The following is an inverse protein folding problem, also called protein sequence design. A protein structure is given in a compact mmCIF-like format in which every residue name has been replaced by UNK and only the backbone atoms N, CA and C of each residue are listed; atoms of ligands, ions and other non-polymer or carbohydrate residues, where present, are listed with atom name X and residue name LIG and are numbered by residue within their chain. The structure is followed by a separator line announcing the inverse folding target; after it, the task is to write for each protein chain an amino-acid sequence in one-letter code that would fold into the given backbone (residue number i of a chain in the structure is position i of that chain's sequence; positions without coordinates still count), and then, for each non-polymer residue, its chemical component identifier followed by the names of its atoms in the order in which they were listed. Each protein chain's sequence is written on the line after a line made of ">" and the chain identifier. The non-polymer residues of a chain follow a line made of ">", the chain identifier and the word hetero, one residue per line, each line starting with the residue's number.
data_IF_265040146313
#
_entry.id   IF_265040146313
#
_cell.length_a   1.000
_cell.length_b   1.000
_cell.length_c   1.000
_cell.angle_alpha   90.00
_cell.angle_beta   90.00
_cell.angle_gamma   90.00
#
_symmetry.space_group_name_H-M   'P 1'
#
loop_
_entity.id
_entity.type
_entity.pdbx_description
1 polymer ?
#
# COMPACT_ATOMS: atom_id res chain seq x y z
N UNK A 1 24.46 -21.86 12.92
CA UNK A 1 23.27 -21.82 12.75
C UNK A 1 22.69 -21.95 11.03
N UNK A 2 23.13 -22.89 10.61
CA UNK A 2 22.51 -23.04 9.20
C UNK A 2 21.03 -22.68 9.20
N UNK A 3 20.81 -21.65 8.06
CA UNK A 3 19.79 -20.83 7.72
C UNK A 3 18.65 -22.23 6.86
N UNK A 4 17.93 -22.45 7.33
CA UNK A 4 17.23 -24.15 6.41
C UNK A 4 16.54 -23.32 5.61
N UNK A 5 17.30 -23.66 4.35
CA UNK A 5 16.99 -23.83 2.56
C UNK A 5 15.67 -24.78 2.39
N UNK A 6 15.10 -24.55 3.38
CA UNK A 6 13.50 -25.62 3.26
C UNK A 6 12.87 -25.21 3.30
N UNK A 7 11.73 -24.01 2.53
CA UNK A 7 10.76 -23.50 2.28
C UNK A 7 10.66 -23.52 0.66
N UNK A 8 10.45 -24.19 0.39
CA UNK A 8 10.11 -24.46 -1.71
C UNK A 8 9.42 -23.08 -1.70
N UNK A 9 10.11 -22.82 -2.61
CA UNK A 9 9.20 -21.61 -3.57
C UNK A 9 7.90 -22.14 -4.06
N UNK A 10 6.88 -22.39 -4.03
CA UNK A 10 5.70 -22.88 -4.15
C UNK A 10 5.84 -22.11 -5.94
N UNK A 11 5.69 -22.82 -6.81
CA UNK A 11 5.46 -22.17 -8.07
C UNK A 11 4.82 -21.17 -8.42
N UNK A 12 5.40 -20.47 -7.96
CA UNK A 12 4.66 -18.81 -8.33
C UNK A 12 4.41 -18.68 -9.87
N UNK A 13 2.59 -19.34 -10.31
CA UNK A 13 2.30 -19.31 -12.03
C UNK A 13 1.70 -17.75 -11.85
N UNK A 14 3.38 -17.08 -12.10
CA UNK A 14 2.73 -16.20 -12.88
C UNK A 14 2.11 -15.74 -14.07
N UNK A 15 1.00 -15.12 -14.08
CA UNK A 15 0.08 -15.07 -15.47
C UNK A 15 0.90 -14.60 -16.65
N UNK A 16 1.80 -13.64 -16.16
CA UNK A 16 2.86 -13.43 -16.97
C UNK A 16 4.38 -13.71 -17.08
N UNK A 17 4.38 -14.54 -18.24
CA UNK A 17 5.48 -15.79 -18.44
C UNK A 17 6.71 -14.70 -19.43
N UNK A 18 6.24 -13.78 -19.98
CA UNK A 18 6.65 -12.61 -20.69
C UNK A 18 7.19 -11.07 -20.11
N UNK A 19 8.14 -10.46 -20.92
CA UNK A 19 8.23 -8.86 -20.95
C UNK A 19 7.10 -8.17 -21.72
N UNK A 20 7.02 -8.99 -22.69
CA UNK A 20 5.78 -8.29 -23.74
C UNK A 20 4.40 -8.67 -22.94
N UNK A 21 3.99 -9.90 -22.54
CA UNK A 21 2.36 -9.39 -21.95
C UNK A 21 2.65 -8.53 -20.39
N UNK A 22 3.77 -8.14 -19.85
CA UNK A 22 4.00 -7.42 -18.64
C UNK A 22 3.36 -5.90 -19.33
N UNK A 23 4.27 -5.82 -20.42
CA UNK A 23 3.66 -4.87 -21.02
C UNK A 23 2.29 -3.99 -21.79
N UNK A 24 2.12 -5.53 -22.51
CA UNK A 24 0.64 -5.25 -22.44
C UNK A 24 -0.13 -4.50 -21.97
N UNK A 25 -0.08 -5.38 -20.75
CA UNK A 25 -1.03 -5.79 -19.21
C UNK A 25 -0.93 -4.20 -18.97
N UNK A 26 0.87 -3.95 -18.71
CA UNK A 26 0.61 -2.16 -18.46
C UNK A 26 0.10 -0.97 -19.63
N UNK A 27 -0.04 -1.24 -20.58
CA UNK A 27 -0.82 -0.13 -21.40
C UNK A 27 -1.83 -0.58 -21.72
N UNK A 28 -2.44 -1.49 -21.18
CA UNK A 28 -4.12 -1.54 -20.85
C UNK A 28 -5.16 -1.03 -19.36
N UNK A 29 -3.67 -1.11 -18.95
CA UNK A 29 -4.32 -0.69 -17.34
C UNK A 29 -3.81 0.97 -17.59
N UNK A 30 -2.58 1.61 -18.37
CA UNK A 30 -2.47 3.01 -18.45
C UNK A 30 -3.86 3.83 -18.91
N UNK A 31 -4.23 2.91 -20.40
CA UNK A 31 -5.08 3.73 -21.04
C UNK A 31 -6.02 2.33 -21.31
N UNK A 32 -7.14 2.24 -20.36
CA UNK A 32 -7.97 1.30 -20.43
C UNK A 32 -8.67 1.59 -21.60
N UNK A 33 -9.52 2.91 -22.16
CA UNK A 33 -9.63 3.23 -23.32
C UNK A 33 -9.52 3.63 -24.52
N UNK A 34 -8.17 3.54 -24.92
CA UNK A 34 -6.98 3.51 -25.73
C UNK A 34 -5.76 4.50 -25.09
N UNK A 35 -5.10 4.79 -26.33
CA UNK A 35 -4.16 6.12 -25.85
C UNK A 35 -5.05 7.76 -26.09
N UNK A 36 -4.29 8.02 -24.56
CA UNK A 36 -4.28 9.38 -24.34
C UNK A 36 -2.74 10.46 -24.22
N UNK A 37 -2.43 11.43 -24.79
CA UNK A 37 -1.93 12.14 -24.91
C UNK A 37 -1.37 12.53 -23.49
N UNK A 38 -0.99 13.07 -22.97
CA UNK A 38 -0.29 13.84 -21.81
C UNK A 38 -0.17 15.13 -21.98
N UNK A 39 -0.09 15.75 -23.72
CA UNK A 39 0.58 17.08 -23.56
C UNK A 39 -1.01 17.69 -24.67
N UNK A 40 -1.77 16.44 -25.31
CA UNK A 40 -3.14 17.71 -25.55
C UNK A 40 -4.12 17.22 -25.79
N UNK A 41 -4.15 15.65 -24.90
CA UNK A 41 -5.36 14.57 -24.98
C UNK A 41 -5.86 13.90 -26.27
N UNK A 42 -5.09 14.31 -27.33
CA UNK A 42 -5.85 13.81 -28.31
C UNK A 42 -5.23 12.30 -28.68
N UNK A 43 -6.33 11.48 -29.15
CA UNK A 43 -6.50 9.86 -28.76
C UNK A 43 -5.82 9.10 -29.88
N UNK A 44 -5.50 9.39 -31.45
CA UNK A 44 -4.94 8.67 -32.45
C UNK A 44 -3.69 9.03 -31.87
N UNK A 45 -2.76 7.78 -32.24
CA UNK A 45 -1.28 7.44 -32.03
C UNK A 45 -0.76 6.75 -32.82
N UNK A 46 0.68 6.48 -33.29
CA UNK A 46 1.34 5.36 -34.09
C UNK A 46 2.18 4.87 -32.70
N UNK A 47 2.03 3.33 -32.83
CA UNK A 47 2.79 2.63 -31.81
C UNK A 47 4.74 2.52 -32.52
N UNK A 48 5.38 2.76 -31.85
CA UNK A 48 6.72 2.62 -32.68
C UNK A 48 7.25 1.47 -31.36
N UNK A 49 7.88 0.25 -31.94
CA UNK A 49 8.43 -0.93 -31.49
C UNK A 49 9.47 -1.23 -31.61
N UNK A 50 10.63 -0.26 -32.09
CA UNK A 50 11.93 -0.55 -32.68
C UNK A 50 12.84 -0.34 -31.23
N UNK A 51 12.23 -0.20 -30.06
CA UNK A 51 12.74 -0.14 -28.68
C UNK A 51 12.31 -1.30 -27.85
N UNK A 52 13.29 -1.85 -26.61
CA UNK A 52 12.53 -2.43 -25.77
C UNK A 52 11.20 -2.00 -25.05
N UNK A 53 11.01 -0.78 -24.87
CA UNK A 53 10.21 -0.38 -24.20
C UNK A 53 9.19 0.81 -25.32
N UNK A 54 8.14 0.39 -25.88
CA UNK A 54 7.34 0.68 -26.73
C UNK A 54 7.43 2.13 -26.63
N UNK A 55 7.34 3.29 -28.01
CA UNK A 55 6.74 4.73 -27.53
C UNK A 55 5.22 4.87 -28.67
N UNK A 56 4.54 5.18 -28.05
CA UNK A 56 3.56 5.81 -28.69
C UNK A 56 3.36 7.64 -29.04
N UNK A 57 3.25 7.86 -30.21
CA UNK A 57 3.77 9.22 -30.94
C UNK A 57 2.20 9.38 -31.11
N UNK A 58 2.16 10.67 -30.52
CA UNK A 58 0.85 11.46 -30.82
C UNK A 58 0.64 11.71 -31.92
N UNK A 59 -0.44 11.18 -32.81
CA UNK A 59 -0.96 12.18 -34.45
C UNK A 59 -1.29 13.30 -34.38
N UNK A 60 -1.15 13.89 -33.39
CA UNK A 60 -1.47 15.66 -33.32
C UNK A 60 -0.42 16.01 -33.23
N UNK A 61 -0.05 15.96 -31.63
CA UNK A 61 0.69 16.91 -31.49
C UNK A 61 2.62 16.48 -31.66
N UNK A 62 2.52 15.53 -32.07
CA UNK A 62 4.03 14.48 -32.37
C UNK A 62 4.87 14.40 -30.98
N UNK A 63 4.18 14.16 -29.83
CA UNK A 63 4.52 14.44 -28.74
C UNK A 63 5.15 12.56 -28.62
N UNK A 64 5.98 12.11 -28.29
CA UNK A 64 6.81 10.58 -28.12
C UNK A 64 6.02 10.50 -26.38
N UNK A 65 5.30 9.59 -25.94
CA UNK A 65 5.28 9.27 -24.54
C UNK A 65 5.71 7.57 -24.69
N UNK A 66 6.30 7.06 -23.03
CA UNK A 66 6.34 5.65 -22.84
C UNK A 66 5.23 5.30 -22.31
N UNK A 67 4.73 4.15 -21.97
CA UNK A 67 3.13 4.08 -20.86
C UNK A 67 4.01 3.66 -19.70
N UNK A 68 5.20 3.65 -19.64
CA UNK A 68 5.93 3.86 -18.22
C UNK A 68 5.92 5.21 -17.60
N UNK A 69 5.82 6.26 -18.59
CA UNK A 69 5.70 7.69 -17.79
C UNK A 69 4.88 7.71 -16.55
N UNK A 70 4.96 8.75 -15.77
CA UNK A 70 4.00 8.63 -14.55
C UNK A 70 3.28 7.68 -14.76
N UNK A 71 4.36 6.41 -13.51
CA UNK A 71 3.89 5.26 -13.20
C UNK A 71 4.73 5.05 -12.03
N UNK A 72 4.87 4.56 -11.58
CA UNK A 72 6.02 3.80 -10.11
C UNK A 72 7.21 3.67 -11.22
N UNK A 73 6.88 2.62 -12.20
CA UNK A 73 7.64 2.05 -12.76
C UNK A 73 8.51 2.93 -13.92
N UNK A 74 8.50 4.52 -14.11
CA UNK A 74 9.27 5.07 -14.98
C UNK A 74 10.93 5.52 -14.50
N UNK A 75 11.31 5.11 -15.36
CA UNK A 75 12.67 5.00 -15.10
C UNK A 75 13.56 4.10 -14.76
N UNK A 76 12.27 3.12 -14.79
CA UNK A 76 13.22 1.39 -14.64
C UNK A 76 14.12 0.75 -15.46
N UNK A 77 15.14 0.54 -15.24
CA UNK A 77 16.35 -0.67 -15.83
C UNK A 77 16.22 -1.79 -15.63
N UNK A 78 14.96 -2.20 -14.59
CA UNK A 78 14.87 -3.37 -14.25
C UNK A 78 13.59 -4.34 -15.51
N UNK A 79 13.41 -5.19 -16.12
CA UNK A 79 12.72 -6.31 -16.54
C UNK A 79 11.17 -6.17 -15.52
N UNK A 80 10.30 -5.76 -16.44
CA UNK A 80 8.88 -5.38 -16.29
C UNK A 80 8.68 -7.23 -14.79
N UNK A 81 8.94 -8.39 -15.64
CA UNK A 81 8.71 -9.58 -15.33
C UNK A 81 9.43 -9.19 -13.54
N UNK A 82 10.18 -8.85 -13.26
CA UNK A 82 10.69 -8.77 -11.80
C UNK A 82 10.08 -7.88 -10.87
N UNK A 83 9.34 -6.42 -11.66
CA UNK A 83 8.08 -5.52 -10.85
C UNK A 83 7.04 -6.86 -10.84
N UNK A 84 6.50 -7.16 -11.71
CA UNK A 84 5.34 -8.30 -11.58
C UNK A 84 5.47 -9.04 -11.07
N UNK A 85 7.17 -9.96 -10.66
CA UNK A 85 7.07 -10.59 -9.20
C UNK A 85 7.09 -10.09 -8.32
N UNK A 86 7.95 -9.14 -7.91
CA UNK A 86 7.48 -8.20 -6.95
C UNK A 86 6.20 -7.76 -6.66
N UNK A 87 5.56 -7.72 -6.84
CA UNK A 87 3.56 -7.15 -7.02
C UNK A 87 2.95 -8.46 -6.52
N UNK A 88 3.13 -9.63 -6.91
CA UNK A 88 2.87 -10.68 -6.49
C UNK A 88 3.19 -11.41 -5.06
N UNK A 89 4.83 -11.44 -4.65
CA UNK A 89 4.81 -11.77 -3.97
C UNK A 89 4.40 -10.80 -2.57
N UNK A 90 4.55 -9.01 -3.00
CA UNK A 90 3.64 -8.27 -2.16
C UNK A 90 2.56 -8.39 -1.69
N UNK A 91 1.47 -9.60 -2.62
CA UNK A 91 0.28 -9.42 -1.85
C UNK A 91 0.07 -10.67 -1.24
N UNK A 92 1.03 -11.67 -0.76
CA UNK A 92 1.23 -12.92 -0.11
C UNK A 92 0.82 -12.06 1.33
N UNK A 93 0.22 -13.00 2.25
CA UNK A 93 -0.57 -13.24 3.54
C UNK A 93 0.36 -12.10 4.21
N UNK A 94 1.83 -12.47 5.06
CA UNK A 94 2.61 -11.60 5.55
C UNK A 94 3.07 -10.49 4.94
N UNK A 95 3.07 -10.18 3.36
CA UNK A 95 4.42 -9.55 2.71
C UNK A 95 5.35 -10.36 2.21
N UNK A 96 6.15 -9.27 1.71
CA UNK A 96 7.46 -9.71 1.59
C UNK A 96 8.81 -8.73 2.21
N UNK A 97 9.91 -9.10 2.71
CA UNK A 97 10.94 -8.46 2.96
C UNK A 97 11.42 -8.11 1.96
N UNK A 98 12.23 -6.73 2.11
CA UNK A 98 13.28 -6.61 1.03
C UNK A 98 14.37 -7.24 0.74
N UNK A 99 14.54 -8.38 2.18
CA UNK A 99 15.95 -9.23 1.72
C UNK A 99 15.55 -10.46 1.03
N UNK A 100 14.24 -10.98 1.48
CA UNK A 100 13.96 -12.40 0.78
C UNK A 100 13.42 -11.72 -0.99
N UNK A 101 12.97 -10.66 -1.22
CA UNK A 101 12.52 -10.27 -2.34
C UNK A 101 14.11 -9.75 -3.23
N UNK A 102 15.27 -9.92 -2.28
CA UNK A 102 16.50 -9.32 -3.54
C UNK A 102 16.66 -10.74 -3.93
N UNK A 103 16.75 -11.85 -2.88
CA UNK A 103 17.01 -13.00 -3.00
C UNK A 103 16.16 -13.96 -4.75
N UNK A 104 14.49 -13.95 -4.27
CA UNK A 104 14.01 -14.08 -5.49
C UNK A 104 13.68 -13.94 -6.83
N UNK A 105 14.00 -12.11 -7.09
CA UNK A 105 13.91 -11.89 -8.19
C UNK A 105 15.21 -11.56 -8.60
N UNK A 106 16.49 -11.81 -7.65
CA UNK A 106 18.05 -11.67 -7.95
C UNK A 106 18.31 -10.43 -8.47
N UNK A 107 18.39 -9.49 -7.19
CA UNK A 107 18.86 -7.76 -7.42
C UNK A 107 19.17 -7.63 -6.28
N UNK A 108 19.99 -6.18 -6.14
CA UNK A 108 20.41 -5.73 -5.19
C UNK A 108 19.29 -5.41 -4.21
N UNK A 109 19.83 -5.22 -2.91
CA UNK A 109 18.82 -4.71 -1.73
C UNK A 109 18.27 -3.56 -1.83
N UNK A 110 18.85 -2.85 -2.25
CA UNK A 110 18.75 -1.33 -2.28
C UNK A 110 17.14 -1.21 -3.32
N UNK A 111 17.81 -2.36 -4.11
CA UNK A 111 16.86 -1.93 -5.54
C UNK A 111 15.18 -2.78 -4.93
N UNK A 112 15.11 -4.22 -4.72
CA UNK A 112 14.16 -4.73 -3.73
C UNK A 112 13.54 -3.52 -2.42
N UNK A 113 14.47 -2.67 -1.81
CA UNK A 113 13.87 -1.82 -1.20
C UNK A 113 12.96 -0.88 -1.74
N UNK A 114 14.03 -0.55 -2.61
CA UNK A 114 13.04 0.67 -3.42
C UNK A 114 12.18 0.30 -4.66
N UNK A 115 12.03 -0.81 -4.88
CA UNK A 115 10.55 -1.28 -5.35
C UNK A 115 9.51 -1.72 -4.05
N UNK A 116 9.87 -2.05 -3.29
CA UNK A 116 8.75 -2.08 -2.40
C UNK A 116 7.86 -0.79 -1.93
N UNK A 117 8.72 -0.05 -1.68
CA UNK A 117 8.60 1.34 -1.04
C UNK A 117 8.20 1.85 -2.12
N UNK A 118 7.74 2.01 -3.09
CA UNK A 118 7.74 2.37 -4.76
C UNK A 118 5.62 2.06 -4.37
N UNK A 119 5.65 0.60 -4.52
CA UNK A 119 4.51 0.11 -3.92
C UNK A 119 3.56 0.40 -2.91
N UNK A 120 4.38 0.53 -2.12
CA UNK A 120 4.08 1.01 -0.40
C UNK A 120 3.49 2.42 -0.77
N UNK A 121 3.89 3.13 -1.03
CA UNK A 121 3.55 4.68 -2.00
C UNK A 121 2.56 4.52 -2.84
N UNK A 122 2.26 3.94 -3.46
CA UNK A 122 1.10 3.64 -4.73
C UNK A 122 0.29 3.09 -4.12
N UNK A 123 0.26 2.30 -2.76
CA UNK A 123 -0.79 2.05 -1.88
C UNK A 123 -1.82 2.42 -0.84
N UNK A 124 -0.26 3.84 -0.53
CA UNK A 124 -0.67 4.35 0.56
C UNK A 124 -1.62 5.73 0.19
N UNK A 125 -0.75 6.00 -0.99
CA UNK A 125 -1.59 7.58 -2.00
C UNK A 125 -3.28 7.08 -2.01
N UNK A 126 -3.21 5.90 -2.79
CA UNK A 126 -4.19 5.20 -3.69
C UNK A 126 -5.79 4.95 -2.21
N UNK A 127 -4.62 4.71 -0.62
CA UNK A 127 -5.91 4.90 0.32
C UNK A 127 -5.89 6.00 0.70
N UNK A 128 -4.92 7.15 1.54
CA UNK A 128 -5.35 8.30 1.49
C UNK A 128 -5.96 9.19 0.77
N UNK A 129 -6.65 8.71 -1.09
CA UNK A 129 -7.76 9.44 -1.32
C UNK A 129 -9.38 8.90 -1.21
N UNK A 130 -8.80 7.12 -0.48
CA UNK A 130 -10.37 7.04 -0.33
C UNK A 130 -10.59 7.14 1.09
N UNK A 131 -11.88 8.15 1.13
CA UNK A 131 -12.35 8.19 2.71
C UNK A 131 -13.40 6.85 3.39
N UNK A 132 -13.13 6.64 4.60
CA UNK A 132 -13.96 5.71 5.33
C UNK A 132 -15.89 6.25 5.43
N UNK A 133 -16.53 5.95 4.54
CA UNK A 133 -17.68 6.08 4.78
C UNK A 133 -19.07 4.77 5.44
N UNK A 134 -19.79 5.43 5.67
CA UNK A 134 -21.16 4.61 6.28
C UNK A 134 -21.09 4.22 7.79
N UNK A 135 -21.32 3.59 8.52
CA UNK A 135 -20.83 3.18 9.81
C UNK A 135 -19.35 3.49 10.13
N UNK A 136 -19.10 4.90 10.64
CA UNK A 136 -17.45 4.83 10.77
C UNK A 136 -16.91 4.22 12.91
N UNK A 137 -16.31 3.50 13.06
CA UNK A 137 -15.45 3.06 14.72
C UNK A 137 -14.63 3.78 14.23
N UNK A 138 -13.84 4.68 15.51
CA UNK A 138 -13.06 5.28 15.99
C UNK A 138 -12.46 4.71 16.93
N UNK A 139 -11.32 4.15 17.02
CA UNK A 139 -10.46 3.70 18.12
C UNK A 139 -9.21 4.51 18.60
N UNK A 140 -8.84 5.29 19.32
CA UNK A 140 -7.29 4.96 20.25
C UNK A 140 -6.83 3.41 20.74
N UNK A 141 -5.57 3.07 19.87
CA UNK A 141 -4.61 2.19 20.37
C UNK A 141 -3.45 2.31 20.72
N UNK A 142 -2.52 1.04 20.85
CA UNK A 142 -1.21 1.16 20.77
C UNK A 142 -0.20 0.20 20.25
N UNK A 143 0.55 0.82 18.90
CA UNK A 143 1.25 -0.38 17.88
C UNK A 143 2.23 -1.01 18.57
N UNK A 144 3.02 -2.02 19.04
CA UNK A 144 3.62 -2.74 19.88
C UNK A 144 3.35 -3.19 21.70
N UNK A 145 2.20 -3.00 21.65
CA UNK A 145 2.15 -3.30 23.29
C UNK A 145 1.62 -4.97 22.93
N UNK A 146 2.05 -5.79 23.63
CA UNK A 146 1.58 -7.25 24.09
C UNK A 146 0.85 -7.16 24.65
N UNK A 147 -0.52 -7.41 24.99
CA UNK A 147 -1.50 -8.04 26.12
C UNK A 147 -1.06 -8.96 27.24
N UNK A 148 -0.38 -10.14 26.81
CA UNK A 148 0.08 -10.60 27.25
C UNK A 148 1.69 -10.16 28.33
N UNK A 149 1.92 -9.34 28.14
CA UNK A 149 3.32 -8.38 28.90
C UNK A 149 2.82 -7.14 29.15
N UNK A 150 1.28 -6.91 30.01
CA UNK A 150 0.56 -6.15 30.58
C UNK A 150 2.06 -5.17 31.67
N UNK A 151 2.85 -5.82 32.59
CA UNK A 151 3.88 -5.05 33.42
C UNK A 151 4.59 -4.47 32.89
N UNK A 152 5.08 -4.42 31.70
CA UNK A 152 6.30 -3.55 31.36
C UNK A 152 6.06 -2.58 30.68
N UNK A 153 6.70 -1.18 31.02
CA UNK A 153 6.51 0.12 29.65
C UNK A 153 7.27 -0.68 28.54
N UNK A 154 6.77 -0.53 27.50
CA UNK A 154 7.20 -0.75 26.36
C UNK A 154 7.98 0.44 25.81
N UNK A 155 8.90 0.98 25.42
CA UNK A 155 9.41 2.32 25.28
C UNK A 155 9.68 2.30 23.56
N UNK A 156 9.36 1.66 23.22
CA UNK A 156 9.01 1.25 21.64
C UNK A 156 7.43 0.90 21.24
N UNK A 157 6.36 1.16 21.81
CA UNK A 157 4.99 1.02 22.00
C UNK A 157 4.68 2.61 21.43
N UNK A 158 3.99 2.88 20.11
CA UNK A 158 3.98 4.11 19.65
C UNK A 158 1.87 4.27 19.24
N UNK A 159 1.40 5.35 20.20
CA UNK A 159 0.24 5.61 20.03
C UNK A 159 0.06 5.08 18.48
N UNK A 160 -1.44 4.74 18.55
CA UNK A 160 -2.34 4.85 16.50
C UNK A 160 -3.62 5.28 16.88
N UNK A 161 -3.78 6.06 16.06
CA UNK A 161 -5.12 5.64 15.74
C UNK A 161 -5.75 5.29 14.76
N UNK A 162 -6.63 4.10 14.89
CA UNK A 162 -7.66 3.38 13.93
C UNK A 162 -8.65 3.75 13.71
N UNK A 163 -9.35 4.02 12.21
CA UNK A 163 -10.77 4.08 12.16
C UNK A 163 -11.40 2.46 11.34
N UNK A 164 -12.42 2.07 11.12
CA UNK A 164 -12.75 1.43 10.22
C UNK A 164 -14.70 1.38 9.97
N UNK A 165 -14.46 1.17 8.85
CA UNK A 165 -15.86 1.00 8.13
C UNK A 165 -16.99 -0.26 8.70
N UNK A 166 -18.02 -0.71 9.41
CA UNK A 166 -18.40 -2.13 9.40
C UNK A 166 -19.28 -2.37 8.49
N UNK A 167 -19.54 -3.55 8.61
CA UNK A 167 -20.25 -4.08 7.56
C UNK A 167 -21.45 -4.81 8.70
N UNK A 168 -22.78 -4.87 7.99
CA UNK A 168 -24.31 -5.09 8.55
C UNK A 168 -23.74 -6.53 9.77
N UNK A 169 -22.60 -7.18 9.75
CA UNK A 169 -22.55 -7.90 10.89
C UNK A 169 -21.83 -7.70 11.81
N UNK A 170 -21.23 -6.45 12.17
CA UNK A 170 -19.90 -5.68 12.61
C UNK A 170 -18.75 -5.96 12.48
N UNK A 171 -18.33 -6.76 11.68
CA UNK A 171 -16.92 -6.83 11.22
C UNK A 171 -16.27 -5.89 10.26
N UNK A 172 -15.06 -5.21 10.62
CA UNK A 172 -14.01 -4.28 9.67
C UNK A 172 -13.95 -4.51 8.50
N UNK A 173 -14.35 -4.16 7.62
CA UNK A 173 -14.39 -4.02 6.11
C UNK A 173 -12.89 -3.01 5.89
N UNK A 174 -13.40 -1.95 5.79
CA UNK A 174 -12.18 -0.99 4.94
C UNK A 174 -11.19 -0.48 7.00
N UNK A 175 -10.02 -0.73 6.56
CA UNK A 175 -9.48 -0.14 7.66
C UNK A 175 -8.24 0.80 7.60
N UNK A 176 -8.46 1.43 8.64
CA UNK A 176 -6.94 2.73 8.23
C UNK A 176 -6.59 2.87 9.39
N UNK A 177 -5.16 2.44 9.71
CA UNK A 177 -4.33 3.09 11.37
C UNK A 177 -3.27 3.64 10.76
N UNK A 178 -3.54 4.60 12.08
CA UNK A 178 -2.44 6.22 11.45
C UNK A 178 -1.69 6.28 12.73
N UNK A 179 -0.46 6.27 12.43
CA UNK A 179 0.70 6.72 13.80
C UNK A 179 0.51 7.84 14.42
N UNK A 180 0.73 8.26 15.74
CA UNK A 180 1.02 9.64 16.16
C UNK A 180 2.30 9.54 16.77
N UNK A 181 3.29 10.36 15.90
CA UNK A 181 4.44 9.77 15.59
C UNK A 181 5.18 10.69 17.24
N UNK A 182 4.77 11.76 17.58
CA UNK A 182 5.20 12.15 18.90
C UNK A 182 4.50 11.97 20.23
N UNK A 183 3.75 10.73 19.60
CA UNK A 183 3.26 9.74 21.35
C UNK A 183 4.07 8.35 21.07
N UNK A 184 5.78 8.39 21.63
CA UNK A 184 6.11 7.27 21.49
C UNK A 184 6.73 6.99 22.78
N UNK A 185 6.71 5.54 23.48
CA UNK A 185 6.77 5.53 24.86
C UNK A 185 5.97 5.64 25.80
N UNK A 186 5.99 4.71 27.53
CA UNK A 186 5.23 5.43 28.37
C UNK A 186 3.69 5.67 28.32
N UNK A 187 3.05 4.53 27.93
CA UNK A 187 1.49 4.31 28.12
C UNK A 187 0.42 5.42 27.17
N UNK A 188 1.25 6.41 26.34
CA UNK A 188 0.75 7.42 26.08
C UNK A 188 -0.31 7.09 24.94
N UNK A 189 -1.43 7.53 24.70
CA UNK A 189 -2.51 7.60 23.95
C UNK A 189 -2.33 8.53 22.92
N UNK A 190 -3.62 8.31 21.62
CA UNK A 190 -4.33 9.58 20.94
C UNK A 190 -4.85 10.30 21.75
N UNK A 191 -4.87 11.78 21.97
CA UNK A 191 -6.10 12.20 22.41
C UNK A 191 -7.23 12.72 21.67
N UNK A 192 -8.05 13.10 22.05
CA UNK A 192 -9.47 14.33 21.77
C UNK A 192 -8.83 14.90 20.25
N UNK A 193 -7.65 15.43 20.07
CA UNK A 193 -7.49 16.25 18.96
C UNK A 193 -6.90 15.49 17.88
N UNK A 194 -5.62 13.79 18.18
CA UNK A 194 -5.56 12.88 17.47
C UNK A 194 -6.81 12.55 16.69
N UNK A 195 -7.48 12.37 17.44
CA UNK A 195 -8.88 11.28 17.38
C UNK A 195 -9.57 12.05 16.15
N UNK A 196 -9.51 13.72 16.28
CA UNK A 196 -10.43 14.44 15.30
C UNK A 196 -10.06 14.90 14.33
N UNK A 197 -8.57 14.91 14.16
CA UNK A 197 -7.61 15.01 13.28
C UNK A 197 -7.46 13.73 12.38
N UNK A 198 -7.94 12.72 12.72
CA UNK A 198 -8.01 11.49 11.86
C UNK A 198 -9.67 11.62 11.09
N UNK A 199 -10.45 11.98 11.96
CA UNK A 199 -11.84 11.80 11.52
C UNK A 199 -12.01 13.03 10.22
N UNK A 200 -11.19 14.39 10.32
CA UNK A 200 -11.43 15.78 9.58
C UNK A 200 -10.58 14.80 8.11
N UNK A 201 -9.61 13.94 8.62
CA UNK A 201 -8.83 14.15 7.12
C UNK A 201 -9.03 12.30 6.89
N UNK A 202 -9.58 11.42 6.42
CA UNK A 202 -9.88 10.12 6.54
C UNK A 202 -11.27 9.72 6.45
N UNK A 203 -12.21 10.15 7.12
CA UNK A 203 -13.90 10.02 7.34
C UNK A 203 -14.46 11.03 6.58
N UNK A 204 -15.88 10.68 5.86
CA UNK A 204 -16.46 11.29 4.91
C UNK A 204 -17.52 11.26 5.89
N UNK A 205 -17.67 13.05 6.64
CA UNK A 205 -18.54 13.10 7.41
C UNK A 205 -19.55 13.20 7.19
N UNK A 206 -19.64 13.22 6.00
CA UNK A 206 -21.40 13.85 5.21
C UNK A 206 -21.84 12.35 5.46
N UNK A 207 -21.50 11.69 4.66
CA UNK A 207 -22.11 10.27 4.36
C UNK A 207 -22.17 9.43 5.57
N UNK A 208 -21.60 9.57 6.76
CA UNK A 208 -21.23 8.80 7.97
C UNK A 208 -21.47 9.36 9.30
N UNK A 209 -21.74 8.10 9.59
CA UNK A 209 -22.16 7.96 11.51
C UNK A 209 -21.23 7.55 12.14
N UNK A 210 -20.46 8.70 12.99
CA UNK A 210 -19.04 8.17 13.58
C UNK A 210 -19.55 7.86 14.65
N UNK A 211 -18.70 6.48 15.20
CA UNK A 211 -18.85 6.43 16.87
C UNK A 211 -17.43 6.35 17.12
N UNK A 212 -17.34 7.43 18.16
CA UNK A 212 -15.83 7.30 19.21
C UNK A 212 -15.64 6.76 20.13
N UNK A 213 -14.44 6.26 20.62
CA UNK A 213 -14.12 4.85 21.48
C UNK A 213 -12.87 5.52 21.90
N UNK A 214 -12.49 6.64 22.51
CA UNK A 214 -11.40 7.11 23.49
C UNK A 214 -11.08 6.53 24.55
N UNK A 215 -11.92 5.60 25.11
CA UNK A 215 -11.69 5.05 26.53
C UNK A 215 -10.91 3.35 26.24
N UNK A 216 -9.67 2.67 26.72
CA UNK A 216 -9.68 1.33 26.84
C UNK A 216 -10.83 0.78 26.97
N UNK A 217 -11.66 0.81 27.83
CA UNK A 217 -12.64 -0.50 28.29
C UNK A 217 -13.79 -0.24 27.30
N UNK A 218 -13.68 0.76 26.33
CA UNK A 218 -15.02 1.51 25.38
C UNK A 218 -14.72 1.11 23.90
N UNK A 219 -13.23 0.41 23.67
CA UNK A 219 -12.86 0.16 21.97
C UNK A 219 -13.36 -1.06 21.64
N UNK A 220 -13.62 -1.15 20.51
CA UNK A 220 -14.42 -1.64 19.33
C UNK A 220 -13.64 -2.88 19.32
N UNK A 221 -14.02 -3.71 19.87
CA UNK A 221 -12.92 -5.21 19.78
C UNK A 221 -12.53 -5.77 18.46
N UNK A 222 -13.07 -5.75 17.18
CA UNK A 222 -12.97 -6.10 16.51
C UNK A 222 -11.64 -5.17 15.55
N UNK A 223 -11.47 -4.15 15.76
CA UNK A 223 -10.56 -3.13 15.12
C UNK A 223 -9.59 -3.23 16.21
N UNK A 224 -9.53 -3.73 17.40
CA UNK A 224 -8.80 -4.00 18.28
C UNK A 224 -7.75 -5.25 17.72
N UNK A 225 -8.53 -6.11 17.70
CA UNK A 225 -7.83 -7.21 17.00
C UNK A 225 -7.03 -6.78 15.55
N UNK A 226 -7.87 -6.19 14.78
CA UNK A 226 -6.76 -5.69 13.47
C UNK A 226 -5.63 -5.23 13.67
N UNK A 227 -5.67 -4.56 14.62
CA UNK A 227 -4.33 -3.56 15.09
C UNK A 227 -3.26 -4.40 15.92
N UNK A 228 -3.81 -5.43 16.19
CA UNK A 228 -2.82 -6.19 16.83
C UNK A 228 -2.09 -7.38 15.71
N UNK A 229 -3.28 -7.84 15.04
CA UNK A 229 -3.06 -8.88 13.99
C UNK A 229 -1.54 -8.01 12.96
N UNK A 230 -2.21 -6.46 12.58
CA UNK A 230 -0.89 -5.49 12.17
C UNK A 230 0.47 -5.75 12.51
N UNK A 231 0.52 -5.99 13.93
CA UNK A 231 1.95 -5.58 14.95
C UNK A 231 2.45 -7.07 14.51
N UNK A 232 1.70 -8.33 14.28
CA UNK A 232 2.08 -9.46 14.82
C UNK A 232 2.51 -9.99 13.11
N UNK A 233 2.20 -9.05 12.24
CA UNK A 233 2.36 -9.77 10.90
C UNK A 233 3.42 -9.23 10.72
N UNK A 234 3.53 -7.53 10.75
CA UNK A 234 4.74 -6.98 10.20
C UNK A 234 5.69 -7.02 10.79
N UNK A 235 5.78 -7.66 12.42
CA UNK A 235 7.04 -8.36 13.65
C UNK A 235 7.22 -9.54 12.59
N UNK A 236 6.65 -10.36 12.51
CA UNK A 236 7.12 -11.46 12.05
C UNK A 236 7.35 -11.50 10.77
N UNK A 237 7.08 -10.61 9.60
CA UNK A 237 7.54 -10.37 8.03
C UNK A 237 9.10 -9.60 7.99
N UNK A 238 9.04 -8.42 8.86
CA UNK A 238 9.70 -7.09 8.68
C UNK A 238 10.89 -7.16 10.06
N UNK A 239 10.22 -7.66 10.83
CA UNK A 239 11.41 -7.62 12.82
C UNK A 239 10.58 -5.99 12.68
N UNK A 240 11.86 -5.23 13.72
CA UNK A 240 11.30 -4.15 14.21
C UNK A 240 11.67 -2.96 13.54
N UNK A 241 10.44 -2.47 13.13
CA UNK A 241 10.31 -1.10 12.02
C UNK A 241 10.61 0.07 13.01
N UNK A 242 10.89 1.12 12.19
CA UNK A 242 11.74 2.60 12.97
C UNK A 242 10.40 3.18 12.42
N UNK A 243 10.25 4.32 13.58
CA UNK A 243 9.02 5.02 13.26
C UNK A 243 9.04 5.81 11.93
N UNK A 244 10.63 6.26 11.15
CA UNK A 244 10.22 6.49 9.95
C UNK A 244 9.28 6.02 8.71
N UNK A 245 9.17 4.50 8.88
CA UNK A 245 8.72 4.21 7.78
C UNK A 245 7.41 3.08 8.59
N UNK A 246 7.48 3.28 9.36
CA UNK A 246 6.59 2.41 9.92
C UNK A 246 4.86 2.64 9.75
N UNK A 247 4.39 4.05 9.26
CA UNK A 247 2.93 4.56 8.62
C UNK A 247 3.10 4.06 7.70
N UNK A 248 3.99 3.86 6.38
CA UNK A 248 4.17 3.25 5.14
C UNK A 248 3.87 1.73 5.26
N UNK A 249 4.26 0.88 6.42
CA UNK A 249 4.22 -0.68 6.37
C UNK A 249 2.63 -0.80 7.04
N UNK A 250 2.02 0.30 8.06
CA UNK A 250 0.87 0.34 8.22
C UNK A 250 -0.14 0.23 7.11
N UNK A 251 0.05 1.25 6.03
CA UNK A 251 -0.56 1.13 5.15
C UNK A 251 -0.44 -0.04 4.36
N UNK A 252 0.63 -0.66 3.61
CA UNK A 252 0.94 -1.91 3.30
C UNK A 252 0.03 -3.01 3.98
N UNK A 253 -0.29 -3.23 5.28
CA UNK A 253 -0.97 -4.52 5.71
C UNK A 253 -2.60 -3.63 5.49
N UNK A 254 -3.08 -2.48 5.70
CA UNK A 254 -4.56 -2.42 5.72
C UNK A 254 -4.79 -2.39 4.28
N UNK A 255 -3.78 -2.14 3.20
CA UNK A 255 -4.04 -1.97 1.87
C UNK A 255 -4.22 -3.56 0.86
N UNK A 256 -3.41 -4.47 1.83
CA UNK A 256 -3.13 -5.79 1.39
C UNK A 256 -4.54 -6.79 1.71
N UNK A 257 -4.87 -6.10 3.09
CA UNK A 257 -6.19 -6.64 3.95
C UNK A 257 -7.72 -6.34 2.71
N UNK A 258 -7.72 -5.42 2.61
CA UNK A 258 -8.38 -4.64 1.79
C UNK A 258 -8.88 -5.33 0.12
N UNK A 259 -7.24 -5.72 -0.43
CA UNK A 259 -7.37 -6.16 -1.29
C UNK A 259 -8.16 -7.74 -1.49
N UNK A 260 -7.57 -8.25 -0.04
CA UNK A 260 -8.50 -9.52 0.03
C UNK A 260 -9.46 -9.70 0.35
N UNK A 261 -10.40 -8.64 1.22
CA UNK A 261 -11.55 -8.95 1.46
C UNK A 261 -12.49 -9.23 0.50
N UNK A 262 -12.27 -8.01 -0.50
CA UNK A 262 -12.79 -8.06 -2.08
C UNK A 262 -13.06 -8.56 -2.67
N UNK A 263 -11.44 -9.63 -2.11
CA UNK A 263 -11.60 -11.24 -3.43
C UNK A 263 -12.36 -12.32 -3.13
N UNK A 264 -13.62 -12.21 -2.40
CA UNK A 264 -14.26 -13.52 -1.97
C UNK A 264 -14.74 -14.31 -2.83
N UNK A 265 -14.68 -13.93 -4.42
CA UNK A 265 -15.03 -14.45 -5.56
C UNK A 265 -14.18 -15.49 -6.38
N UNK A 266 -14.28 -16.67 -7.50
CA UNK A 266 -13.81 -16.94 -7.89
C UNK A 266 -12.98 -16.02 -9.15
N UNK A 267 -11.98 -16.27 -9.11
CA UNK A 267 -10.60 -15.07 -10.00
C UNK A 267 -10.09 -13.63 -9.07
N UNK A 268 -10.48 -14.00 -7.50
CA UNK A 268 -10.00 -13.36 -6.52
C UNK A 268 -8.62 -12.90 -6.56
N UNK A 269 -7.38 -13.85 -6.39
CA UNK A 269 -6.20 -13.25 -6.99
C UNK A 269 -5.74 -12.31 -8.23
N UNK A 270 -6.64 -12.49 -9.42
CA UNK A 270 -6.43 -12.09 -9.88
C UNK A 270 -6.80 -10.94 -10.42
N UNK A 271 -8.45 -10.72 -9.76
CA UNK A 271 -8.74 -8.99 -8.85
C UNK A 271 -8.19 -8.31 -7.96
N UNK A 272 -7.24 -9.33 -7.58
CA UNK A 272 -6.51 -8.57 -6.60
C UNK A 272 -4.97 -7.88 -7.28
N UNK A 273 -4.28 -8.91 -8.17
CA UNK A 273 -3.38 -8.48 -8.68
C UNK A 273 -3.52 -7.07 -9.64
N UNK A 274 -4.49 -7.37 -10.31
CA UNK A 274 -5.19 -6.38 -11.15
C UNK A 274 -5.32 -4.92 -10.52
N UNK A 275 -6.43 -4.92 -9.52
CA UNK A 275 -6.01 -4.02 -8.35
C UNK A 275 -5.05 -3.35 -7.97
N UNK A 276 -3.75 -4.06 -7.76
CA UNK A 276 -2.73 -3.50 -6.51
C UNK A 276 -1.95 -3.01 -8.58
N UNK A 277 -1.79 -3.70 -9.72
CA UNK A 277 -1.33 -3.30 -10.68
C UNK A 277 -1.87 -1.14 -11.21
N UNK A 278 -3.35 -1.45 -10.87
CA UNK A 278 -3.90 -0.61 -11.27
C UNK A 278 -3.21 0.91 -10.22
N UNK A 279 -3.19 0.65 -9.08
CA UNK A 279 -2.70 1.51 -8.14
C UNK A 279 -1.23 1.86 -8.66
N UNK A 280 -0.50 1.38 -8.60
CA UNK A 280 0.68 1.29 -9.01
C UNK A 280 1.00 2.10 -10.35
N UNK A 281 -0.04 2.23 -11.50
CA UNK A 281 -0.17 2.71 -12.43
C UNK A 281 -0.82 4.28 -12.57
N UNK A 282 -1.34 4.48 -11.77
CA UNK A 282 -2.08 5.79 -11.47
C UNK A 282 -1.25 6.58 -10.42
N UNK A 283 -0.29 6.15 -9.82
CA UNK A 283 0.72 6.95 -8.71
C UNK A 283 1.90 7.38 -10.02
N UNK A 284 1.89 8.58 -9.66
CA UNK A 284 3.11 8.72 -10.46
C UNK A 284 4.31 8.50 -9.71
N UNK A 285 5.45 8.40 -10.47
CA UNK A 285 6.91 8.15 -10.05
C UNK A 285 7.56 9.30 -8.72
N UNK A 286 7.77 8.36 -7.63
CA UNK A 286 8.43 9.33 -6.97
C UNK A 286 9.75 9.08 -6.53
N UNK A 287 10.42 9.97 -6.35
CA UNK A 287 12.33 9.78 -6.52
C UNK A 287 12.58 9.14 -4.99
N UNK A 288 13.47 8.22 -5.05
CA UNK A 288 14.33 8.01 -3.72
C UNK A 288 14.81 8.92 -2.50
N UNK A 289 14.85 10.04 -3.33
CA UNK A 289 15.04 11.06 -2.31
C UNK A 289 14.11 11.53 -1.25
N UNK A 290 12.57 11.19 -1.93
CA UNK A 290 11.19 11.81 -1.25
C UNK A 290 10.65 10.04 -0.37
N UNK A 291 11.32 9.49 -1.29
CA UNK A 291 10.96 8.08 -0.14
C UNK A 291 11.57 7.95 0.79
N UNK A 292 12.76 8.50 1.21
CA UNK A 292 13.81 8.13 2.31
C UNK A 292 13.29 9.45 3.08
N UNK A 293 12.46 10.59 2.77
CA UNK A 293 12.35 11.61 3.29
C UNK A 293 11.14 11.24 4.62
N UNK A 294 11.28 12.16 5.96
CA UNK A 294 10.80 11.70 6.97
C UNK A 294 9.44 12.77 6.56
N UNK A 295 8.14 11.77 5.57
CA UNK A 295 7.45 12.56 5.31
C UNK A 295 6.76 12.86 6.60
N UNK A 296 6.58 14.42 6.29
CA UNK A 296 5.44 14.92 7.30
C UNK A 296 4.15 14.46 7.13
N UNK A 297 3.00 14.03 7.91
CA UNK A 297 1.94 13.85 8.15
C UNK A 297 0.80 15.29 7.22
N UNK A 298 1.47 15.28 6.18
CA UNK A 298 0.66 16.48 5.28
C UNK A 298 -0.46 16.14 4.77
N UNK A 299 -1.64 16.23 4.75
CA UNK A 299 -3.06 16.20 3.94
C UNK A 299 -2.35 16.63 2.46
N UNK A 300 -2.63 15.67 1.62
CA UNK A 300 -2.52 15.50 0.52
C UNK A 300 -3.42 17.30 -0.03
N UNK A 301 -2.81 18.40 -0.98
CA UNK A 301 -3.62 19.28 -1.57
C UNK A 301 -4.67 18.63 -1.88
N UNK A 302 -5.97 19.38 -2.22
CA UNK A 302 -6.83 18.91 -2.94
C UNK A 302 -6.36 19.15 -4.19
N UNK A 303 -6.89 18.11 -5.10
CA UNK A 303 -6.71 18.22 -6.76
C UNK A 303 -7.92 19.85 -6.70
N UNK A 304 -7.41 20.64 -7.17
CA UNK A 304 -8.50 21.60 -8.18
C UNK A 304 -8.34 21.01 -9.69
#
# INVERSE_FOLDING_TARGET
>A
MEINAGTELQSFSSRFNSEQDCMEALIAMKWPNGFVCPRCAHTRCSRLTSRHIPLFECGKCKHQTSPLVGTIFEGTHLPLLKWFKALDLFLLEGGISALRLRQVIRVAYKTAWSMLHKIRHAVGEFDARELLSGDVKVNSDQYGRNPSRCQLSHPYASAVVAGCTVTESGEPEQVKIRLVPHKRGGEKRADRHDLTAFINGHVDVRTSAVQLFPQAFRLYAPLRRVVREAWESLKSTYGALGLKHLQAYLNEYTGRRRLRLQGGLPGAEETMRQKLLQMCVAIPAIPYRRLIARQPNQPLAAAA
#
